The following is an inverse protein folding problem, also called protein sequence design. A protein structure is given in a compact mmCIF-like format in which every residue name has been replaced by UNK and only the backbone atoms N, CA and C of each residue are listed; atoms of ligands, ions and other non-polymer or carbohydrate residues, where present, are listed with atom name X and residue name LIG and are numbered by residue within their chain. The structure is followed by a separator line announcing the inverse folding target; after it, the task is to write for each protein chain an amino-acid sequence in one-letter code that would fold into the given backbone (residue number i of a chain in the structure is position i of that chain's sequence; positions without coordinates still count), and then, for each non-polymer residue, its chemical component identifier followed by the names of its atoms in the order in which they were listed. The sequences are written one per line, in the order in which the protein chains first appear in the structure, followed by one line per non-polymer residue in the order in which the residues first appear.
data_IF_918031645649
#
_entry.id   IF_918031645649
#
_cell.length_a   1.000
_cell.length_b   1.000
_cell.length_c   1.000
_cell.angle_alpha   90.00
_cell.angle_beta   90.00
_cell.angle_gamma   90.00
#
_symmetry.space_group_name_H-M   'P 1'
#
loop_
_entity.id
_entity.type
_entity.pdbx_description
1 polymer ?
#
# COMPACT_ATOMS: atom_id res chain seq x y z
N UNK A 1 11.93 14.42 -13.42
CA UNK A 1 10.93 14.42 -12.07
C UNK A 1 10.38 13.70 -11.24
N UNK A 2 10.88 13.10 -10.15
CA UNK A 2 9.45 11.63 -9.86
C UNK A 2 8.55 11.58 -10.00
N UNK A 3 7.76 13.23 -9.35
CA UNK A 3 6.24 13.36 -9.39
C UNK A 3 5.61 12.58 -11.45
N UNK A 4 6.59 13.07 -12.32
CA UNK A 4 6.30 12.33 -13.22
C UNK A 4 5.43 10.74 -13.81
N UNK A 5 6.23 10.01 -12.60
CA UNK A 5 6.22 8.34 -12.46
C UNK A 5 4.55 8.37 -12.38
N UNK A 6 4.16 8.96 -11.80
CA UNK A 6 2.79 9.06 -10.90
C UNK A 6 1.52 9.73 -11.79
N UNK A 7 1.82 10.20 -13.23
CA UNK A 7 1.10 10.64 -14.15
C UNK A 7 0.37 10.01 -15.21
N UNK A 8 1.16 8.55 -15.34
CA UNK A 8 0.02 7.70 -16.31
C UNK A 8 -0.75 7.77 -16.69
N UNK A 9 -1.90 7.14 -17.28
CA UNK A 9 -3.31 7.21 -17.48
C UNK A 9 -3.89 6.32 -17.20
N UNK A 10 -2.97 4.94 -16.91
CA UNK A 10 -3.82 3.77 -16.45
C UNK A 10 -3.14 3.38 -14.71
N UNK A 11 -2.68 4.45 -14.32
CA UNK A 11 -3.09 4.70 -12.60
C UNK A 11 -4.05 5.44 -11.87
N UNK A 12 -4.77 4.25 -11.49
CA UNK A 12 -6.41 5.35 -11.57
C UNK A 12 -6.15 5.12 -9.38
N UNK A 13 -5.42 4.78 -9.18
CA UNK A 13 -5.55 4.73 -7.48
C UNK A 13 -3.65 4.91 -7.06
N UNK A 14 -2.73 4.37 -7.75
CA UNK A 14 -1.26 4.13 -7.44
C UNK A 14 -0.56 5.20 -8.62
N UNK A 15 -1.76 6.64 -8.18
CA UNK A 15 -1.31 7.94 -8.31
C UNK A 15 -0.57 8.87 -7.54
N UNK A 16 -0.49 10.05 -7.83
CA UNK A 16 0.27 11.28 -6.59
C UNK A 16 -0.94 11.51 -5.85
N UNK A 17 -2.11 11.54 -5.89
CA UNK A 17 -3.10 11.23 -5.13
C UNK A 17 -3.09 10.42 -3.76
N UNK A 18 -2.18 9.25 -3.51
CA UNK A 18 -1.98 7.88 -3.05
C UNK A 18 -0.85 8.77 -2.50
N UNK A 19 0.33 9.23 -2.92
CA UNK A 19 1.77 9.51 -2.68
C UNK A 19 0.91 11.32 -1.59
N UNK A 20 0.29 11.72 -2.03
CA UNK A 20 -0.40 13.20 -0.94
C UNK A 20 -0.95 12.70 0.15
N UNK A 21 -1.68 11.32 -0.10
CA UNK A 21 -2.15 10.91 1.24
C UNK A 21 -1.38 10.20 2.29
N UNK A 22 -0.56 9.52 1.89
CA UNK A 22 0.54 9.20 2.85
C UNK A 22 1.37 10.26 3.43
N UNK A 23 1.74 11.18 3.03
CA UNK A 23 2.88 12.31 2.91
C UNK A 23 1.83 12.75 4.65
N UNK A 24 0.41 13.10 4.00
CA UNK A 24 -0.47 13.55 5.14
C UNK A 24 -0.56 12.90 6.41
N UNK A 25 -0.54 11.58 6.28
CA UNK A 25 -0.49 10.75 7.61
C UNK A 25 1.33 10.76 7.79
N UNK A 26 1.97 10.87 7.31
CA UNK A 26 3.25 11.21 7.88
C UNK A 26 3.47 12.13 8.51
N UNK A 27 2.89 13.01 8.22
CA UNK A 27 3.06 14.45 9.26
C UNK A 27 2.61 14.35 10.41
N UNK A 28 0.75 13.56 9.96
CA UNK A 28 -0.06 13.24 11.54
C UNK A 28 0.97 12.85 12.32
N UNK A 29 1.69 12.02 11.78
CA UNK A 29 2.24 11.02 12.98
C UNK A 29 3.49 11.33 12.87
N UNK A 30 4.23 12.06 12.59
CA UNK A 30 5.38 13.12 12.74
C UNK A 30 6.28 12.74 14.05
N UNK A 31 6.09 12.96 14.74
CA UNK A 31 6.35 12.44 16.27
C UNK A 31 6.72 11.51 16.69
N UNK A 32 5.96 10.58 16.24
CA UNK A 32 6.10 8.98 16.37
C UNK A 32 7.07 7.98 15.40
N UNK A 33 7.61 9.06 14.21
CA UNK A 33 8.87 8.76 13.03
C UNK A 33 10.54 8.84 13.65
N UNK A 34 11.22 8.06 13.85
CA UNK A 34 12.53 7.86 13.98
C UNK A 34 13.27 8.47 13.08
N UNK A 35 13.05 7.65 12.11
CA UNK A 35 13.79 8.49 11.02
C UNK A 35 12.99 9.27 9.40
N UNK A 36 12.23 10.24 9.71
CA UNK A 36 11.13 10.89 9.05
C UNK A 36 11.21 10.75 7.78
N UNK A 37 12.92 11.22 7.27
CA UNK A 37 13.32 11.12 6.27
C UNK A 37 13.29 9.85 5.44
N UNK A 38 13.44 8.78 6.10
CA UNK A 38 14.08 7.93 5.20
C UNK A 38 12.13 7.58 5.21
N UNK A 39 10.93 7.61 5.60
CA UNK A 39 10.29 7.20 5.81
C UNK A 39 9.29 8.39 4.45
N UNK A 40 9.61 8.98 4.57
CA UNK A 40 9.64 10.24 3.25
C UNK A 40 9.92 9.70 2.12
N UNK A 41 10.91 9.17 1.98
CA UNK A 41 11.78 8.43 0.86
C UNK A 41 11.19 7.64 0.59
N UNK A 42 10.72 6.37 1.46
CA UNK A 42 9.94 5.29 1.42
C UNK A 42 8.54 5.43 0.50
N UNK A 43 8.13 6.35 0.98
CA UNK A 43 6.32 7.17 0.60
C UNK A 43 6.46 7.39 -0.94
N UNK A 44 7.40 7.95 -1.00
CA UNK A 44 8.00 8.94 -2.68
C UNK A 44 8.45 7.70 -3.76
N UNK A 45 8.71 6.42 -3.39
CA UNK A 45 9.32 5.47 -4.65
C UNK A 45 8.49 4.19 -4.41
N UNK A 46 7.72 3.94 -3.01
CA UNK A 46 7.34 2.50 -2.66
C UNK A 46 6.16 1.60 -4.47
N UNK A 47 5.70 3.01 -5.24
CA UNK A 47 4.87 2.58 -6.42
C UNK A 47 5.40 3.62 -7.37
N UNK A 48 6.75 3.80 -7.44
CA UNK A 48 7.22 4.75 -8.63
C UNK A 48 7.85 3.79 -10.01
N UNK A 49 7.75 2.86 -9.58
CA UNK A 49 7.46 1.75 -10.54
C UNK A 49 6.08 0.61 -10.38
N UNK A 50 5.58 0.95 -11.98
CA UNK A 50 4.01 0.36 -11.27
C UNK A 50 3.33 0.15 -12.87
N UNK A 51 3.06 -1.36 -12.90
CA UNK A 51 2.67 -1.89 -14.06
C UNK A 51 1.36 -2.90 -12.92
N UNK A 52 0.27 -3.30 -13.24
CA UNK A 52 -0.46 -4.05 -13.09
C UNK A 52 -0.16 -5.68 -13.37
N UNK A 53 0.70 -5.59 -14.62
CA UNK A 53 0.67 -7.20 -15.12
C UNK A 53 2.05 -7.18 -14.71
N UNK A 54 2.92 -7.02 -13.41
CA UNK A 54 4.02 -7.14 -12.97
C UNK A 54 4.05 -7.82 -11.28
N UNK A 55 5.12 -8.50 -11.16
CA UNK A 55 5.15 -8.82 -9.89
C UNK A 55 6.23 -8.93 -9.32
N UNK A 56 6.81 -7.51 -10.22
CA UNK A 56 8.59 -6.99 -9.12
C UNK A 56 8.53 -5.65 -9.42
N UNK A 57 7.27 -5.13 -9.31
CA UNK A 57 7.37 -3.52 -8.94
C UNK A 57 7.67 -2.52 -8.11
N UNK A 58 7.55 -3.62 -6.76
CA UNK A 58 8.17 -2.81 -5.40
C UNK A 58 9.59 -2.81 -5.28
N UNK A 59 10.55 -4.26 -6.20
CA UNK A 59 11.76 -4.36 -5.94
C UNK A 59 12.14 -3.62 -6.88
N UNK A 60 11.35 -3.53 -7.91
CA UNK A 60 12.03 -2.45 -9.23
C UNK A 60 12.15 -0.95 -8.34
N UNK A 61 10.62 -0.46 -7.73
CA UNK A 61 10.66 1.13 -7.12
C UNK A 61 11.98 0.89 -6.14
N UNK A 62 12.46 -0.26 -5.33
CA UNK A 62 13.61 0.01 -4.57
C UNK A 62 14.99 -0.08 -5.17
N UNK A 63 15.18 -0.47 -6.05
CA UNK A 63 15.97 -0.46 -7.03
C UNK A 63 16.54 0.95 -7.50
N UNK A 64 15.21 1.26 -8.24
CA UNK A 64 15.22 2.91 -8.39
C UNK A 64 15.64 4.06 -7.19
N UNK A 65 15.10 3.96 -5.80
CA UNK A 65 15.47 4.30 -4.79
C UNK A 65 16.80 4.75 -4.57
N UNK A 66 17.45 3.25 -4.42
CA UNK A 66 18.87 2.93 -4.41
C UNK A 66 19.54 3.53 -5.50
N UNK A 67 19.29 3.37 -6.31
CA UNK A 67 20.21 4.23 -7.39
C UNK A 67 20.19 5.87 -7.28
N UNK A 68 18.79 6.61 -7.31
CA UNK A 68 18.14 8.42 -6.99
C UNK A 68 18.68 8.27 -5.73
N UNK A 69 18.96 7.99 -4.85
CA UNK A 69 19.60 8.52 -2.85
C UNK A 69 21.20 7.79 -3.19
N UNK A 70 21.83 7.30 -4.14
CA UNK A 70 23.24 6.78 -3.76
C UNK A 70 23.53 8.19 -3.68
N UNK A 71 25.12 8.25 -2.48
CA UNK A 71 25.66 9.18 -2.43
C UNK A 71 24.84 11.15 -1.52
N UNK A 72 23.41 10.76 -1.45
CA UNK A 72 22.70 11.36 -0.98
C UNK A 72 21.92 11.03 0.42
N UNK A 73 21.80 10.35 1.02
CA UNK A 73 21.98 9.19 2.60
C UNK A 73 23.01 8.44 2.71
N UNK A 74 23.13 8.04 4.11
CA UNK A 74 24.17 7.05 4.07
C UNK A 74 23.66 5.59 3.65
N UNK A 75 24.50 4.71 3.73
CA UNK A 75 24.01 3.38 3.78
C UNK A 75 23.13 2.18 4.23
N UNK A 76 23.20 3.01 5.41
CA UNK A 76 22.19 2.63 6.02
C UNK A 76 20.92 2.78 6.05
N UNK A 77 20.71 3.99 6.23
CA UNK A 77 19.68 4.56 5.80
C UNK A 77 18.68 4.63 4.85
N UNK A 78 19.68 4.30 3.26
CA UNK A 78 19.43 3.96 2.17
C UNK A 78 18.62 2.32 1.72
N UNK A 79 19.62 1.45 2.80
CA UNK A 79 18.84 0.07 2.88
C UNK A 79 17.35 -0.16 3.85
N UNK A 80 17.28 0.90 4.78
CA UNK A 80 16.51 1.01 5.33
C UNK A 80 15.09 1.03 4.67
N UNK A 81 15.52 2.17 3.55
CA UNK A 81 14.02 2.46 2.77
C UNK A 81 14.07 1.92 1.43
N UNK A 82 14.85 1.01 1.01
CA UNK A 82 14.87 0.27 0.28
C UNK A 82 13.92 -0.82 0.70
N UNK A 83 14.41 -1.71 2.01
CA UNK A 83 13.67 -2.85 2.61
C UNK A 83 11.85 -2.38 2.66
N UNK A 84 12.01 -1.03 3.27
CA UNK A 84 10.77 -0.82 3.49
C UNK A 84 9.67 -0.67 2.49
N UNK A 85 10.34 -0.48 1.43
CA UNK A 85 9.58 -0.29 0.19
C UNK A 85 9.34 -1.93 -0.63
N UNK A 86 10.51 -2.64 -0.44
CA UNK A 86 9.74 -3.93 -0.88
C UNK A 86 9.23 -4.70 -0.08
N UNK A 87 8.91 -4.47 1.04
CA UNK A 87 8.03 -4.92 2.48
C UNK A 87 6.50 -4.73 1.86
N UNK A 88 6.67 -3.35 1.06
CA UNK A 88 4.92 -2.92 0.61
C UNK A 88 4.34 -4.30 -0.11
N UNK A 89 5.04 -5.16 -0.67
CA UNK A 89 4.05 -6.56 -1.63
C UNK A 89 3.79 -7.12 -0.76
N UNK A 90 4.10 -7.41 0.59
CA UNK A 90 3.64 -8.40 1.75
C UNK A 90 2.71 -7.39 2.97
N UNK A 91 3.09 -6.60 2.92
CA UNK A 91 2.72 -5.58 4.20
C UNK A 91 3.09 -6.50 5.46
N UNK A 92 4.70 -7.28 5.54
CA UNK A 92 5.03 -7.64 6.33
C UNK A 92 6.44 -6.58 7.08
N UNK A 93 6.46 -6.69 7.62
CA UNK A 93 7.59 -5.77 8.22
C UNK A 93 9.30 -6.06 7.98
N UNK A 94 10.21 -5.58 7.75
CA UNK A 94 11.45 -5.89 7.67
C UNK A 94 11.82 -6.18 8.99
N UNK A 95 13.06 -7.32 9.16
CA UNK A 95 13.34 -7.34 10.77
C UNK A 95 14.44 -6.71 11.00
N UNK A 96 14.52 -5.38 11.09
CA UNK A 96 15.39 -4.36 11.39
C UNK A 96 15.80 -4.72 12.75
N UNK A 97 17.32 -5.01 13.04
CA UNK A 97 17.57 -4.78 14.59
C UNK A 97 17.37 -3.97 15.66
N UNK A 98 17.25 -2.40 15.06
CA UNK A 98 16.76 -1.35 15.96
C UNK A 98 15.54 -1.57 16.18
N UNK A 99 15.12 -1.39 17.12
CA UNK A 99 13.28 -1.42 17.59
C UNK A 99 13.08 0.08 16.88
N UNK A 100 13.27 1.40 16.58
CA UNK A 100 13.03 2.73 16.39
C UNK A 100 12.70 1.95 14.62
N UNK A 101 14.13 2.01 14.13
CA UNK A 101 13.44 1.18 12.59
C UNK A 101 12.62 0.65 12.06
N UNK A 102 12.50 -1.11 13.25
CA UNK A 102 11.16 -1.22 12.76
C UNK A 102 10.39 -0.79 13.21
N UNK A 103 9.51 -0.03 14.19
CA UNK A 103 8.41 0.59 14.59
C UNK A 103 7.89 1.74 13.11
N UNK A 104 8.92 2.23 12.60
CA UNK A 104 8.80 3.28 11.55
C UNK A 104 8.23 2.93 10.38
N UNK A 105 9.24 1.49 10.13
CA UNK A 105 8.35 0.48 9.12
C UNK A 105 7.08 -0.16 9.27
N UNK A 106 6.98 -0.45 10.69
CA UNK A 106 4.96 -1.12 11.25
C UNK A 106 4.52 0.54 10.43
N UNK A 107 5.08 1.65 11.15
CA UNK A 107 3.79 2.76 10.81
C UNK A 107 3.87 3.19 9.00
N UNK A 108 4.92 2.99 8.16
CA UNK A 108 4.78 3.25 6.91
C UNK A 108 3.67 2.30 6.51
N UNK A 109 3.95 0.68 6.50
CA UNK A 109 3.30 -0.02 6.06
C UNK A 109 1.68 0.26 6.58
N UNK A 110 1.69 0.44 7.58
CA UNK A 110 0.26 0.95 8.40
C UNK A 110 -0.55 1.75 7.22
N UNK A 111 0.19 3.23 7.31
CA UNK A 111 0.28 4.27 6.72
C UNK A 111 -0.35 3.77 4.93
N UNK A 112 0.52 2.61 4.36
CA UNK A 112 -0.10 1.97 3.05
C UNK A 112 -1.57 2.12 3.07
N UNK A 113 -1.53 0.63 4.04
CA UNK A 113 -3.01 0.14 4.43
C UNK A 113 -4.39 0.89 4.72
N UNK A 114 -4.28 2.15 5.18
CA UNK A 114 -5.02 3.01 5.67
C UNK A 114 -6.10 3.42 5.11
N UNK A 115 -6.19 2.85 3.69
CA UNK A 115 -7.56 2.87 2.72
C UNK A 115 -7.99 1.77 3.51
N UNK A 116 -7.69 0.55 3.18
CA UNK A 116 -8.89 -0.40 4.15
C UNK A 116 -9.78 0.10 4.80
N UNK A 117 -9.18 0.93 6.21
CA UNK A 117 -10.15 1.87 7.07
C UNK A 117 -10.80 2.80 6.47
N UNK A 118 -10.61 3.32 5.34
CA UNK A 118 -11.30 4.86 5.52
C UNK A 118 -12.59 4.24 4.94
N UNK A 119 -13.46 5.54 5.17
CA UNK A 119 -15.04 6.11 5.18
C UNK A 119 -15.56 4.81 3.70
N UNK A 120 -16.92 4.39 3.84
CA UNK A 120 -16.78 3.66 3.05
C UNK A 120 -16.73 4.17 1.66
N UNK A 121 -17.67 5.16 1.57
CA UNK A 121 -17.19 5.89 -0.07
C UNK A 121 -15.48 5.83 -0.45
N UNK A 122 -15.07 6.26 -0.02
CA UNK A 122 -13.79 6.34 -0.28
C UNK A 122 -13.29 4.88 -0.61
N UNK A 123 -13.54 3.95 0.25
CA UNK A 123 -13.01 2.63 0.09
C UNK A 123 -13.46 2.12 -1.10
N UNK A 124 -15.16 2.49 -1.43
CA UNK A 124 -15.19 1.99 -2.53
C UNK A 124 -14.92 2.43 -3.63
N UNK A 125 -14.63 4.07 -4.09
CA UNK A 125 -14.01 4.89 -5.05
C UNK A 125 -12.46 3.73 -5.14
N UNK A 126 -11.89 3.34 -4.02
CA UNK A 126 -10.65 2.81 -4.06
C UNK A 126 -10.71 1.39 -4.80
N UNK A 127 -11.37 0.48 -4.12
CA UNK A 127 -12.39 -1.11 -5.01
C UNK A 127 -12.20 -0.99 -6.79
N UNK A 128 -13.19 0.31 -7.37
CA UNK A 128 -13.34 0.63 -8.66
C UNK A 128 -12.26 0.99 -9.40
N UNK A 129 -11.32 2.09 -8.49
CA UNK A 129 -9.75 2.36 -9.04
C UNK A 129 -8.81 1.15 -9.30
N UNK A 130 -9.26 0.43 -8.18
CA UNK A 130 -7.92 -0.81 -8.44
C UNK A 130 -8.88 -1.54 -9.14
N UNK A 131 -10.03 -1.73 -9.43
CA UNK A 131 -10.40 -2.76 -11.00
C UNK A 131 -10.36 -2.38 -12.18
N UNK A 132 -10.21 -0.61 -12.26
CA UNK A 132 -10.16 -0.52 -13.26
C UNK A 132 -8.33 -0.72 -14.05
N UNK A 133 -7.53 -0.56 -13.09
CA UNK A 133 -5.96 -0.78 -12.69
C UNK A 133 -5.97 -2.52 -13.49
N UNK A 134 -6.81 -2.90 -12.90
CA UNK A 134 -6.54 -4.58 -13.36
C UNK A 134 -7.54 -4.85 -14.35
N UNK A 135 -8.07 -3.62 -15.56
CA UNK A 135 -9.09 -4.16 -16.43
C UNK A 135 -8.87 -4.82 -17.41
N UNK A 136 -7.54 -5.30 -17.83
CA UNK A 136 -6.85 -6.81 -18.19
C UNK A 136 -6.95 -7.84 -17.41
N UNK A 137 -7.11 -8.16 -16.18
CA UNK A 137 -8.24 -9.41 -16.27
C UNK A 137 -9.42 -10.20 -15.75
N UNK A 138 -9.79 -10.71 -16.41
CA UNK A 138 -11.03 -11.36 -16.50
C UNK A 138 -11.93 -11.11 -15.05
N UNK A 139 -13.34 -11.29 -15.48
CA UNK A 139 -13.88 -10.82 -14.20
C UNK A 139 -13.91 -12.51 -13.08
N UNK A 140 -13.85 -13.56 -13.82
CA UNK A 140 -13.57 -14.62 -12.93
C UNK A 140 -12.36 -14.76 -11.65
N UNK A 141 -11.01 -14.41 -12.60
CA UNK A 141 -9.75 -14.26 -12.37
C UNK A 141 -9.43 -13.29 -10.98
N UNK A 142 -10.33 -12.24 -12.14
CA UNK A 142 -10.01 -11.15 -10.54
C UNK A 142 -10.51 -11.18 -9.12
N UNK A 143 -12.15 -11.86 -9.25
CA UNK A 143 -12.96 -11.95 -8.86
C UNK A 143 -12.00 -12.85 -8.01
N UNK A 144 -11.36 -14.28 -8.01
CA UNK A 144 -10.97 -15.21 -7.24
C UNK A 144 -9.72 -14.43 -6.61
N UNK A 145 -8.70 -13.65 -7.41
CA UNK A 145 -7.72 -13.11 -7.03
C UNK A 145 -7.75 -11.52 -5.76
N UNK A 146 -8.93 -11.13 -6.27
CA UNK A 146 -8.90 -9.88 -5.34
C UNK A 146 -9.29 -10.44 -4.06
N UNK A 147 -10.70 -11.65 -4.28
CA UNK A 147 -11.18 -12.62 -3.01
C UNK A 147 -10.07 -13.10 -2.05
N UNK A 148 -8.98 -13.56 -2.85
CA UNK A 148 -8.03 -13.79 -2.10
C UNK A 148 -7.19 -12.94 -0.88
N UNK A 149 -6.80 -11.66 -1.90
CA UNK A 149 -6.19 -10.72 -1.22
C UNK A 149 -6.91 -10.17 0.37
N UNK A 150 -8.21 -10.21 -0.14
CA UNK A 150 -9.00 -8.89 0.93
C UNK A 150 -8.84 -10.02 2.56
N UNK A 151 -8.95 -11.58 2.01
CA UNK A 151 -9.35 -12.89 3.03
C UNK A 151 -8.10 -12.78 3.78
N UNK A 152 -6.63 -12.95 2.97
CA UNK A 152 -5.69 -12.40 3.37
C UNK A 152 -5.48 -11.89 4.68
N UNK A 153 -6.01 -10.25 4.60
CA UNK A 153 -5.87 -9.99 5.42
C UNK A 153 -6.60 -9.72 6.78
N UNK A 154 -8.34 -10.09 6.58
CA UNK A 154 -8.55 -10.38 7.55
C UNK A 154 -8.44 -11.68 8.41
N UNK A 155 -7.78 -12.69 8.17
CA UNK A 155 -6.76 -14.00 8.47
C UNK A 155 -5.92 -13.44 9.41
N UNK A 156 -5.68 -12.29 9.31
CA UNK A 156 -4.50 -11.49 10.50
C UNK A 156 -5.04 -11.09 11.23
N UNK A 157 -4.64 -11.32 12.67
CA UNK A 157 -5.14 -11.04 13.80
C UNK A 157 -4.90 -10.05 14.12
N UNK A 158 -3.73 -8.83 13.25
CA UNK A 158 -4.40 -7.05 13.09
C UNK A 158 -3.95 -6.99 11.75
N UNK A 159 -4.75 -6.23 11.36
CA UNK A 159 -4.47 -5.42 9.92
C UNK A 159 -3.11 -4.60 9.92
N UNK A 160 -3.65 -3.32 11.15
CA UNK A 160 -2.91 -2.35 11.28
C UNK A 160 -1.98 -3.09 12.87
N UNK A 161 -0.47 -2.60 12.83
CA UNK A 161 0.08 -3.06 13.54
C UNK A 161 0.67 -2.26 14.85
N UNK A 162 0.80 -1.04 14.87
CA UNK A 162 0.52 0.25 15.24
C UNK A 162 -0.53 0.03 16.36
N UNK A 163 -0.31 1.03 17.98
CA UNK A 163 -1.56 0.92 18.38
C UNK A 163 -2.81 2.20 17.71
N UNK A 164 -2.09 3.19 17.16
CA UNK A 164 -2.43 4.19 16.61
C UNK A 164 -3.48 3.65 15.70
N UNK A 165 -2.85 3.14 14.25
CA UNK A 165 -3.68 3.07 13.16
C UNK A 165 -4.70 1.84 13.67
N UNK A 166 -4.22 0.78 14.39
CA UNK A 166 -5.47 -0.17 14.63
C UNK A 166 -6.78 0.59 15.42
N UNK A 167 -6.60 1.19 16.56
CA UNK A 167 -7.83 2.15 16.77
C UNK A 167 -8.59 3.26 16.22
N UNK A 168 -7.70 3.24 15.16
CA UNK A 168 -8.30 4.41 14.33
C UNK A 168 -8.86 3.45 13.07
N UNK A 169 -8.92 2.39 12.68
CA UNK A 169 -8.82 1.97 10.96
C UNK A 169 -9.67 0.45 11.11
N UNK A 170 -9.05 -0.53 12.65
CA UNK A 170 -8.86 -1.87 12.20
C UNK A 170 -10.68 -2.19 12.15
N UNK A 171 -11.70 -1.47 12.74
CA UNK A 171 -12.94 -1.88 12.69
C UNK A 171 -13.57 -1.98 11.37
N UNK A 172 -13.48 -0.36 10.86
CA UNK A 172 -14.03 0.29 9.28
C UNK A 172 -13.43 -0.89 8.46
N UNK A 173 -11.81 -1.40 8.98
CA UNK A 173 -11.16 -1.84 7.50
C UNK A 173 -12.21 -3.50 7.34
N UNK A 174 -12.21 -4.30 8.45
CA UNK A 174 -12.84 -5.52 8.77
C UNK A 174 -14.41 -5.24 7.87
N UNK A 175 -14.83 -4.25 8.09
CA UNK A 175 -16.11 -3.85 7.99
C UNK A 175 -16.00 -3.77 6.33
N UNK A 176 -15.37 -3.14 5.86
CA UNK A 176 -15.10 -2.71 4.34
C UNK A 176 -14.75 -4.05 3.85
N UNK A 177 -13.95 -4.68 4.43
CA UNK A 177 -13.05 -6.05 3.55
C UNK A 177 -14.19 -7.17 3.40
N UNK A 178 -14.94 -6.81 4.36
CA UNK A 178 -16.41 -8.14 4.53
C UNK A 178 -17.28 -7.69 3.55
N UNK A 179 -17.47 -6.39 3.21
CA UNK A 179 -18.65 -5.73 2.39
C UNK A 179 -18.34 -6.08 0.75
N UNK A 180 -16.80 -5.94 0.83
CA UNK A 180 -16.28 -6.05 -0.45
C UNK A 180 -16.25 -7.57 -1.08
N UNK A 181 -16.28 -8.46 -0.18
CA UNK A 181 -16.00 -10.26 -0.49
C UNK A 181 -17.47 -10.44 -0.44
N UNK A 182 -18.69 -10.09 -0.08
CA UNK A 182 -19.87 -10.08 -0.21
C UNK A 182 -20.16 -9.74 -2.05
N UNK A 183 -20.27 -8.43 -2.08
CA UNK A 183 -19.99 -8.40 -3.22
C UNK A 183 -19.41 -9.11 -4.54
N UNK A 184 -18.22 -8.98 -4.21
CA UNK A 184 -17.50 -10.26 -5.17
C UNK A 184 -18.44 -11.31 -5.63
N UNK A 185 -18.80 -12.15 -4.22
CA UNK A 185 -19.42 -13.45 -4.28
C UNK A 185 -21.33 -13.15 -5.18
N UNK A 186 -21.10 -11.85 -4.72
CA UNK A 186 -23.17 -11.72 -5.57
C UNK A 186 -22.36 -11.10 -6.74
N UNK A 187 -21.72 -11.07 -7.47
CA UNK A 187 -21.50 -10.43 -8.55
C UNK A 187 -20.89 -11.27 -9.85
N UNK A 188 -21.04 -12.82 -9.50
CA UNK A 188 -21.00 -13.57 -10.33
C UNK A 188 -21.71 -14.80 -10.79
N UNK A 189 -23.61 -13.67 -10.90
CA UNK A 189 -25.39 -14.25 -10.77
C UNK A 189 -25.43 -13.15 -11.79
N UNK A 190 -25.06 -12.82 -12.57
CA UNK A 190 -24.96 -11.98 -13.82
C UNK A 190 -24.43 -11.83 -15.53
N UNK A 191 -24.68 -12.76 -16.19
CA UNK A 191 -24.83 -12.58 -17.40
C UNK A 191 -24.84 -13.85 -18.10
N UNK A 192 -25.95 -14.66 -18.18
CA UNK A 192 -26.04 -15.46 -19.11
C UNK A 192 -27.44 -14.88 -20.03
N UNK A 193 -27.48 -14.85 -21.39
CA UNK A 193 -28.45 -14.44 -23.11
C UNK A 193 -29.33 -15.82 -22.35
#
# INVERSE_FOLDING_TARGET
MLAGLYGAPDRFYRGMAHVKALLGLAEAHCAALADREAVEAAIWFHDAIYDSRRTDNEAKSADLARDRLKGACDPLRLDRIASMITATATHVPPDFAEPAARADAMLFLDMDLAILGAPPAVFDAYEQATRKEYGWVDDATWVLGRSRVLRGFLERARIFRTAAFHQAYEQQARANIALSLRRLAGGGQGDAP
#
